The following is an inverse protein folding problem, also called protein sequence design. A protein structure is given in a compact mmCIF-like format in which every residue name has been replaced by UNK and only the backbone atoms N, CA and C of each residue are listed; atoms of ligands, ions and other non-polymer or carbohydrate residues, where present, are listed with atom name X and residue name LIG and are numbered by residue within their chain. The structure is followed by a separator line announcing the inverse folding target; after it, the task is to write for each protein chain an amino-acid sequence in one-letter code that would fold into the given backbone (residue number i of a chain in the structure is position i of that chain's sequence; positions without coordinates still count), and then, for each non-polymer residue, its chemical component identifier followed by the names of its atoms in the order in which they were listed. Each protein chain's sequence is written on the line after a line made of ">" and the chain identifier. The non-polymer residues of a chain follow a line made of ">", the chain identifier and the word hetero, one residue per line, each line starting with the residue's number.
data_IF_768871911757
#
_entry.id   IF_768871911757
#
_cell.length_a   1.000
_cell.length_b   1.000
_cell.length_c   1.000
_cell.angle_alpha   90.00
_cell.angle_beta   90.00
_cell.angle_gamma   90.00
#
_symmetry.space_group_name_H-M   'P 1'
#
loop_
_entity.id
_entity.type
_entity.pdbx_description
1 polymer ?
#
# COMPACT_ATOMS: atom_id res chain seq x y z
N UNK A 1 -8.93 23.14 -5.20
CA UNK A 1 -7.86 22.38 -4.20
C UNK A 1 -8.78 22.61 -2.80
N UNK A 2 -8.89 21.15 -2.69
CA UNK A 2 -9.02 20.39 -1.25
C UNK A 2 -8.14 21.10 -0.23
N UNK A 3 -8.38 21.31 1.09
CA UNK A 3 -7.88 21.30 2.89
C UNK A 3 -7.12 19.89 2.57
N UNK A 4 -6.60 18.95 1.61
CA UNK A 4 -6.79 17.38 1.90
C UNK A 4 -5.57 17.52 3.13
N UNK A 5 -5.13 16.25 3.24
CA UNK A 5 -4.17 15.77 4.34
C UNK A 5 -3.35 14.67 3.45
N UNK A 6 -2.56 14.89 4.04
CA UNK A 6 -1.05 13.90 2.92
C UNK A 6 -0.71 13.11 4.66
N UNK A 7 0.44 12.14 4.13
CA UNK A 7 1.03 11.28 5.16
C UNK A 7 2.63 11.59 4.49
N UNK A 8 3.42 12.02 5.51
CA UNK A 8 4.61 12.18 5.30
C UNK A 8 5.67 10.79 6.01
N UNK A 9 6.13 9.66 4.69
CA UNK A 9 6.78 9.23 5.00
C UNK A 9 8.54 8.97 5.26
N UNK A 10 8.80 9.31 6.39
CA UNK A 10 10.70 9.41 6.35
C UNK A 10 11.33 8.25 6.51
N UNK A 11 12.07 7.16 5.25
CA UNK A 11 12.27 6.57 6.01
C UNK A 11 13.56 6.34 6.14
N UNK A 12 14.55 7.69 6.85
CA UNK A 12 14.96 7.89 7.64
C UNK A 12 14.94 7.14 9.06
N UNK A 13 13.93 7.75 9.66
CA UNK A 13 13.24 7.35 11.26
C UNK A 13 12.51 5.66 10.78
N UNK A 14 12.73 5.17 10.07
CA UNK A 14 11.90 3.74 9.99
C UNK A 14 12.93 3.00 10.32
N UNK A 15 12.21 2.29 10.82
CA UNK A 15 12.80 0.82 12.17
C UNK A 15 12.14 -0.47 11.52
N UNK A 16 11.36 -0.13 10.84
CA UNK A 16 10.73 -1.89 10.42
C UNK A 16 9.74 -2.49 11.57
N UNK A 17 9.03 -2.01 12.42
CA UNK A 17 8.25 -2.52 13.33
C UNK A 17 7.09 -2.76 12.94
N UNK A 18 6.72 -2.35 11.40
CA UNK A 18 5.24 -2.80 10.99
C UNK A 18 4.02 -2.20 11.78
N UNK A 19 4.10 -1.96 12.21
CA UNK A 19 3.20 -1.29 13.70
C UNK A 19 2.13 -0.09 12.99
N UNK A 20 2.59 0.04 11.33
CA UNK A 20 1.63 0.64 10.59
C UNK A 20 0.86 -0.12 9.81
N UNK A 21 1.92 -1.21 9.58
CA UNK A 21 1.17 -2.21 8.42
C UNK A 21 -0.56 -2.93 9.30
N UNK A 22 0.14 -3.03 10.48
CA UNK A 22 -0.99 -3.77 11.88
C UNK A 22 -1.84 -2.73 12.14
N UNK A 23 -1.77 -1.40 12.28
CA UNK A 23 -2.81 -0.49 12.63
C UNK A 23 -3.98 -0.59 11.29
N UNK A 24 -3.20 -0.31 10.07
CA UNK A 24 -4.07 -0.27 8.67
C UNK A 24 -4.89 -1.51 8.88
N UNK A 25 -4.76 -2.63 8.58
CA UNK A 25 -4.82 -3.84 8.95
C UNK A 25 -6.51 -3.99 9.87
N UNK A 26 -6.11 -3.59 11.50
CA UNK A 26 -6.98 -3.03 12.35
C UNK A 26 -8.06 -2.55 12.41
N UNK A 27 -7.68 -1.60 11.59
CA UNK A 27 -8.30 -0.25 11.16
C UNK A 27 -9.82 -0.39 10.56
N UNK A 28 -9.62 -0.86 9.19
CA UNK A 28 -10.35 -1.46 7.79
C UNK A 28 -10.79 -3.33 8.14
N UNK A 29 -10.31 -3.60 9.17
CA UNK A 29 -11.14 -5.18 9.88
C UNK A 29 -10.72 -6.45 8.60
N UNK A 30 -9.13 -6.19 8.25
CA UNK A 30 -9.00 -6.89 7.44
C UNK A 30 -8.95 -8.18 8.06
N UNK A 31 -9.02 -9.28 7.33
CA UNK A 31 -8.43 -10.40 8.17
C UNK A 31 -7.16 -10.74 7.87
N UNK A 32 -6.71 -11.69 8.43
CA UNK A 32 -5.80 -12.50 8.32
C UNK A 32 -5.27 -13.30 7.12
N UNK A 33 -4.21 -12.98 6.36
CA UNK A 33 -4.07 -13.52 5.26
C UNK A 33 -2.73 -14.95 5.67
N UNK A 34 -3.09 -16.02 4.91
CA UNK A 34 -2.28 -16.75 5.02
C UNK A 34 -0.81 -16.66 4.65
N UNK A 35 -0.26 -16.40 5.53
CA UNK A 35 1.42 -16.20 5.09
C UNK A 35 2.36 -17.64 5.43
N UNK A 36 2.93 -17.76 4.41
CA UNK A 36 4.34 -18.72 4.21
C UNK A 36 5.72 -17.97 5.16
N UNK A 37 6.43 -18.19 5.54
CA UNK A 37 7.95 -17.75 5.84
C UNK A 37 9.16 -18.02 4.52
N UNK A 38 9.09 -16.89 3.93
CA UNK A 38 10.21 -17.33 2.64
C UNK A 38 11.47 -17.16 2.93
N UNK A 39 11.89 -16.84 4.25
CA UNK A 39 12.95 -16.29 4.23
C UNK A 39 13.21 -14.31 3.94
N UNK A 40 12.58 -13.77 4.16
CA UNK A 40 12.52 -12.34 3.88
C UNK A 40 11.69 -11.92 5.18
N UNK A 41 11.55 -11.12 5.70
CA UNK A 41 11.43 -9.90 7.22
C UNK A 41 9.74 -9.72 6.23
N UNK A 42 9.98 -9.40 4.44
CA UNK A 42 8.72 -8.46 4.34
C UNK A 42 7.76 -9.85 4.32
N UNK A 43 6.61 -9.30 5.17
CA UNK A 43 5.41 -10.38 5.15
C UNK A 43 3.99 -10.07 5.40
N UNK A 44 3.39 -10.11 4.50
CA UNK A 44 3.00 -11.13 3.15
C UNK A 44 3.86 -10.46 1.87
N UNK A 45 4.39 -11.23 1.02
CA UNK A 45 5.56 -10.42 -0.17
C UNK A 45 4.88 -9.09 -0.67
N UNK A 46 3.52 -9.24 -0.31
CA UNK A 46 3.30 -7.74 -1.42
C UNK A 46 1.79 -7.29 -0.93
N UNK A 47 1.31 -6.45 -1.22
CA UNK A 47 0.34 -6.02 -0.84
C UNK A 47 -1.10 -6.68 -1.73
N UNK A 48 -2.14 -6.61 -0.95
CA UNK A 48 -2.98 -7.70 -1.32
C UNK A 48 -4.76 -7.06 -1.05
N UNK A 49 -5.66 -7.49 -1.29
CA UNK A 49 -7.48 -7.18 -1.01
C UNK A 49 -7.43 -7.51 0.32
N UNK A 50 -6.42 -8.01 1.43
CA UNK A 50 -6.61 -8.38 2.76
C UNK A 50 -5.24 -6.90 3.13
N UNK A 51 -4.56 -6.60 2.51
CA UNK A 51 -3.45 -5.82 2.99
C UNK A 51 -2.90 -4.88 2.47
N UNK A 52 -3.52 -3.51 2.80
CA UNK A 52 -3.79 -2.42 1.96
C UNK A 52 -2.12 -1.67 2.20
N UNK A 53 -1.52 -1.40 3.31
CA UNK A 53 -0.29 -1.08 3.57
C UNK A 53 0.41 -2.53 4.18
N UNK A 54 1.72 -2.39 3.55
CA UNK A 54 3.00 -3.34 3.67
C UNK A 54 4.41 -2.37 4.16
N UNK A 55 4.89 -2.81 4.79
CA UNK A 55 6.67 -2.37 5.36
C UNK A 55 7.29 -3.23 4.10
N UNK A 56 8.29 -2.09 3.27
CA UNK A 56 9.22 -3.62 2.63
C UNK A 56 10.21 -3.16 3.01
N UNK A 57 10.72 -4.48 2.84
CA UNK A 57 12.44 -4.62 3.32
C UNK A 57 13.47 -5.28 2.34
N UNK A 58 14.26 -4.02 2.42
CA UNK A 58 15.44 -4.73 1.37
C UNK A 58 17.22 -4.36 2.55
N UNK A 59 17.69 -5.61 2.01
CA UNK A 59 18.74 -5.61 2.66
C UNK A 59 19.90 -5.83 1.51
N UNK A 60 21.20 -5.81 1.69
CA UNK A 60 22.26 -5.83 0.83
C UNK A 60 23.49 -5.55 1.57
N UNK A 61 24.57 -5.26 0.95
CA UNK A 61 25.89 -4.68 1.44
C UNK A 61 26.09 -4.02 0.14
N UNK A 62 26.81 -2.68 0.33
CA UNK A 62 27.59 -1.74 -0.13
C UNK A 62 28.47 -2.21 -0.88
N UNK A 63 29.26 -1.66 -1.64
CA UNK A 63 30.85 -1.83 -2.67
C UNK A 63 31.65 -2.29 -1.54
N UNK A 64 31.31 -1.51 -0.34
CA UNK A 64 32.60 -1.13 0.31
C UNK A 64 32.42 -2.44 1.58
N UNK A 65 31.61 -3.62 1.38
CA UNK A 65 31.19 -4.26 1.94
C UNK A 65 30.32 -4.26 3.21
N UNK A 66 30.22 -2.80 3.47
CA UNK A 66 29.59 -2.97 4.91
C UNK A 66 27.69 -2.70 4.16
N UNK A 67 27.15 -3.78 5.19
CA UNK A 67 25.66 -3.88 4.98
C UNK A 67 24.83 -2.49 5.22
N UNK A 68 23.76 -2.50 4.47
CA UNK A 68 22.37 -1.78 4.31
C UNK A 68 20.98 -2.03 4.67
N UNK A 69 20.65 -1.65 5.47
CA UNK A 69 18.84 -2.40 5.48
C UNK A 69 17.99 -1.52 5.92
N UNK A 70 16.72 -1.24 4.65
CA UNK A 70 15.99 -0.40 3.95
C UNK A 70 14.65 -0.76 4.54
N UNK A 71 14.18 0.23 4.84
CA UNK A 71 12.78 -0.05 5.45
C UNK A 71 11.60 0.97 4.37
N UNK A 72 10.74 0.76 3.74
CA UNK A 72 9.73 1.58 3.27
C UNK A 72 8.40 1.05 3.68
N UNK A 73 7.42 2.03 4.09
CA UNK A 73 6.15 1.50 4.35
C UNK A 73 5.59 2.20 2.66
N UNK A 74 4.88 1.07 2.42
CA UNK A 74 4.06 1.24 0.93
C UNK A 74 2.58 1.17 1.25
N UNK A 75 1.73 2.21 0.69
CA UNK A 75 0.22 2.09 0.17
C UNK A 75 0.21 2.64 -0.45
N UNK A 76 -1.49 3.08 -1.02
CA UNK A 76 -1.72 3.82 -2.16
C UNK A 76 -1.44 4.93 -1.40
N UNK A 77 -1.22 6.12 -3.30
CA UNK A 77 -0.56 7.35 -2.95
C UNK A 77 -1.70 8.17 -3.18
N UNK A 78 -2.82 8.18 -3.53
CA UNK A 78 -4.02 8.38 -3.69
C UNK A 78 -3.58 9.76 -4.58
N UNK A 79 -3.02 9.07 -6.23
CA UNK A 79 -2.67 10.25 -6.88
C UNK A 79 -4.10 11.49 -7.26
N UNK A 80 -3.31 12.35 -8.10
CA UNK A 80 -3.97 13.56 -8.34
C UNK A 80 -4.69 12.99 -9.57
N UNK A 81 -3.83 12.54 -10.08
CA UNK A 81 -4.67 11.52 -11.71
C UNK A 81 -3.94 10.56 -11.78
N UNK A 82 -5.18 9.75 -10.82
CA UNK A 82 -4.91 8.40 -10.20
C UNK A 82 -5.17 7.18 -11.84
N UNK A 83 -4.17 6.68 -12.54
CA UNK A 83 -4.44 5.74 -13.30
C UNK A 83 -5.69 4.45 -13.18
N UNK A 84 -5.41 4.17 -11.89
CA UNK A 84 -6.26 3.23 -11.50
C UNK A 84 -8.00 3.48 -11.45
N UNK A 85 -7.93 4.81 -11.38
CA UNK A 85 -9.38 5.61 -11.60
C UNK A 85 -9.96 5.47 -13.30
N UNK A 86 -8.92 5.69 -13.63
CA UNK A 86 -8.70 5.55 -15.08
C UNK A 86 -9.55 4.24 -16.13
N UNK A 87 -8.01 3.69 -15.50
CA UNK A 87 -8.61 1.96 -15.85
C UNK A 87 -9.71 0.80 -15.20
N UNK A 88 -10.21 1.45 -14.22
CA UNK A 88 -11.52 0.64 -13.95
C UNK A 88 -12.52 1.18 -14.43
N UNK A 89 -13.63 0.28 -14.41
CA UNK A 89 -14.79 0.46 -15.03
C UNK A 89 -15.93 1.84 -14.28
N UNK A 90 -16.74 2.75 -15.18
CA UNK A 90 -17.56 3.51 -14.31
C UNK A 90 -17.96 3.33 -12.95
N UNK A 91 -17.52 4.22 -12.10
CA UNK A 91 -18.33 4.01 -10.47
C UNK A 91 -17.83 3.22 -9.64
N UNK A 92 -16.52 2.18 -10.27
CA UNK A 92 -16.31 1.00 -9.54
C UNK A 92 -14.91 1.67 -8.62
N UNK A 93 -14.36 2.83 -9.18
CA UNK A 93 -13.40 3.25 -8.25
C UNK A 93 -13.33 4.98 -8.68
N UNK A 94 -13.35 5.78 -7.42
CA UNK A 94 -13.80 7.12 -7.64
C UNK A 94 -12.31 8.31 -6.99
N UNK A 95 -12.02 9.04 -7.50
CA UNK A 95 -11.44 10.16 -6.83
C UNK A 95 -11.98 11.11 -6.20
N UNK A 96 -11.87 11.38 -4.58
CA UNK A 96 -12.68 12.38 -4.19
C UNK A 96 -12.52 13.16 -4.08
N UNK A 97 -12.55 14.51 -5.02
CA UNK A 97 -12.10 16.02 -5.11
C UNK A 97 -11.85 16.16 -3.78
N UNK A 98 -13.17 16.27 -2.78
CA UNK A 98 -13.36 17.31 -1.37
C UNK A 98 -12.11 17.12 -0.47
N UNK A 99 -11.44 15.70 0.00
CA UNK A 99 -10.95 15.24 0.17
C UNK A 99 -9.42 14.56 -0.59
N UNK A 100 -9.59 14.50 -1.76
CA UNK A 100 -8.09 13.63 -2.36
C UNK A 100 -8.42 12.43 -2.46
N UNK A 101 -8.73 11.81 -1.79
CA UNK A 101 -8.48 10.18 -1.48
C UNK A 101 -9.11 9.38 -3.14
N UNK A 102 -8.37 8.34 -3.38
CA UNK A 102 -9.11 7.59 -4.05
C UNK A 102 -9.48 6.38 -3.20
N UNK A 103 -10.70 5.72 -3.52
CA UNK A 103 -11.60 4.72 -3.22
C UNK A 103 -12.32 4.10 -3.66
N UNK A 104 -11.98 2.57 -3.38
CA UNK A 104 -13.23 1.62 -3.95
C UNK A 104 -14.64 1.82 -3.43
N UNK A 105 -15.31 1.74 -4.57
CA UNK A 105 -16.92 1.43 -4.02
C UNK A 105 -17.38 0.07 -4.23
N UNK A 106 -18.64 -0.06 -3.75
CA UNK A 106 -19.32 -1.41 -3.96
C UNK A 106 -18.77 -2.13 -5.43
N UNK A 107 -19.40 -1.51 -6.60
CA UNK A 107 -18.77 -1.78 -7.71
C UNK A 107 -17.70 -2.88 -8.13
N UNK A 108 -16.76 -2.27 -6.73
CA UNK A 108 -15.37 -3.07 -7.45
C UNK A 108 -15.21 -4.42 -6.89
N UNK A 109 -16.37 -5.45 -6.44
CA UNK A 109 -16.69 -6.80 -6.31
C UNK A 109 -16.95 -7.05 -8.06
N UNK A 110 -17.42 -6.92 -8.59
CA UNK A 110 -18.05 -7.01 -9.74
C UNK A 110 -17.13 -6.51 -11.33
N UNK A 111 -15.61 -6.07 -10.69
CA UNK A 111 -14.61 -6.14 -11.61
C UNK A 111 -13.72 -7.47 -11.72
N UNK A 112 -12.68 -7.15 -12.74
CA UNK A 112 -11.51 -7.86 -12.50
C UNK A 112 -11.03 -7.20 -12.01
N UNK A 113 -10.54 -7.93 -10.65
CA UNK A 113 -9.47 -7.31 -9.66
C UNK A 113 -8.27 -7.28 -10.33
N UNK A 114 -7.68 -7.92 -11.09
CA UNK A 114 -6.42 -8.03 -12.19
C UNK A 114 -5.99 -6.62 -12.40
N UNK A 115 -7.04 -6.20 -13.38
CA UNK A 115 -7.12 -5.12 -14.17
C UNK A 115 -6.81 -3.59 -13.26
N UNK A 116 -7.58 -3.59 -12.14
CA UNK A 116 -7.02 -2.88 -10.55
C UNK A 116 -5.74 -2.51 -10.85
N UNK A 117 -4.90 -3.89 -10.44
CA UNK A 117 -3.80 -4.03 -9.10
C UNK A 117 -3.12 -3.54 -10.82
N UNK A 118 -3.10 -3.67 -12.40
CA UNK A 118 -2.09 -2.98 -13.02
C UNK A 118 -2.25 -2.20 -13.75
N UNK A 119 -3.24 -1.31 -12.51
CA UNK A 119 -3.14 0.00 -13.11
C UNK A 119 -2.43 0.95 -12.57
#
# INVERSE_FOLDING_TARGET
>A
MSDGKTILVDVSRCTGCRGCQVACKQWNELPATDTVQTGSYQNPPDMNGDTYKIVRFREGRHENGKPYWNFFTDMCRHCVNPPCVLAADEGTMIHDEATGAVVYTEKTAENDFDVLLDA
#
